data_IF_615897549794
#
_entry.id   IF_615897549794
#
_cell.length_a   1.000
_cell.length_b   1.000
_cell.length_c   1.000
_cell.angle_alpha   90.00
_cell.angle_beta   90.00
_cell.angle_gamma   90.00
#
_symmetry.space_group_name_H-M   'P 1'
#
loop_
_entity.id
_entity.type
_entity.pdbx_description
1 polymer ?
#
# COMPACT_ATOMS: atom_id res chain seq x y z
N UNK A 1 -23.39 -1.14 -3.46
CA UNK A 1 -21.84 -1.92 -3.27
C UNK A 1 -21.16 -1.11 -2.69
N UNK A 2 -20.23 -1.43 -2.21
CA UNK A 2 -19.09 -1.12 -1.96
C UNK A 2 -17.86 -0.54 -2.46
N UNK A 3 -17.44 0.45 -2.00
CA UNK A 3 -16.28 1.66 -2.93
C UNK A 3 -15.14 0.55 -2.51
N UNK A 4 -13.66 0.76 -3.49
CA UNK A 4 -12.78 0.67 -3.17
C UNK A 4 -12.15 0.81 -1.82
N UNK A 5 -12.10 1.81 -1.46
CA UNK A 5 -11.71 2.34 -0.09
C UNK A 5 -12.78 1.63 0.45
N UNK A 6 -13.77 1.21 1.06
CA UNK A 6 -14.51 0.19 1.82
C UNK A 6 -13.58 -1.03 1.50
N UNK A 7 -14.04 -1.38 1.03
CA UNK A 7 -13.06 -2.96 0.71
C UNK A 7 -11.82 -3.38 1.24
N UNK A 8 -10.75 -2.12 0.86
CA UNK A 8 -9.70 -2.00 1.80
C UNK A 8 -9.26 -2.11 2.83
N UNK A 9 -10.22 -0.97 3.67
CA UNK A 9 -10.99 -0.58 5.04
C UNK A 9 -10.96 -2.03 5.65
N UNK A 10 -11.79 -3.06 4.66
CA UNK A 10 -12.62 -4.19 5.05
C UNK A 10 -11.60 -5.38 5.48
N UNK A 11 -10.75 -5.02 4.21
CA UNK A 11 -9.50 -6.09 4.47
C UNK A 11 -8.39 -5.93 5.14
N UNK A 12 -7.94 -4.70 5.46
CA UNK A 12 -7.37 -4.27 6.91
C UNK A 12 -7.89 -4.75 8.17
N UNK A 13 -9.24 -4.63 8.08
CA UNK A 13 -10.00 -4.96 9.56
C UNK A 13 -9.82 -6.75 9.50
N UNK A 14 -9.86 -7.22 8.15
CA UNK A 14 -10.00 -8.85 8.28
C UNK A 14 -8.25 -9.70 8.88
N UNK A 15 -7.35 -8.25 8.70
CA UNK A 15 -5.85 -8.71 9.31
C UNK A 15 -5.21 -8.92 7.91
N UNK A 16 -5.33 -8.17 6.90
CA UNK A 16 -4.38 -7.92 5.64
C UNK A 16 -3.62 -7.12 6.28
N UNK A 17 -2.23 -6.69 5.52
CA UNK A 17 -1.78 -5.25 5.80
C UNK A 17 -2.02 -4.35 5.26
N UNK A 18 -1.49 -3.09 5.11
CA UNK A 18 -2.11 -1.55 4.19
C UNK A 18 -1.84 -2.02 3.04
N UNK A 19 -0.93 -2.60 2.04
CA UNK A 19 -0.25 -2.63 0.88
C UNK A 19 -1.35 -3.67 0.38
N UNK A 20 -1.50 -4.75 0.74
CA UNK A 20 -2.26 -6.34 0.67
C UNK A 20 -3.98 -5.76 0.78
N UNK A 21 -4.25 -4.75 1.83
CA UNK A 21 -5.64 -4.93 2.11
C UNK A 21 -6.02 -3.58 0.41
N UNK A 22 -5.38 -2.77 0.08
CA UNK A 22 -5.02 -1.83 -1.25
C UNK A 22 -5.44 -2.73 -2.32
N UNK A 23 -4.03 -3.55 -2.47
CA UNK A 23 -4.45 -4.11 -3.84
C UNK A 23 -5.23 -5.26 -3.63
N UNK A 24 -5.87 -5.88 -2.46
CA UNK A 24 -7.12 -7.24 -2.67
C UNK A 24 -8.01 -6.14 -3.19
N UNK A 25 -8.45 -5.05 -3.19
CA UNK A 25 -9.31 -4.00 -3.02
C UNK A 25 -9.80 -4.12 -4.45
N UNK A 26 -8.34 -3.84 -5.21
CA UNK A 26 -8.91 -3.90 -6.91
C UNK A 26 -8.13 -5.51 -7.59
N UNK A 27 -8.21 -6.24 -7.02
CA UNK A 27 -8.01 -7.56 -7.37
C UNK A 27 -8.90 -7.74 -8.77
N UNK A 28 -9.75 -7.61 -8.76
CA UNK A 28 -10.76 -8.06 -10.00
C UNK A 28 -10.42 -7.45 -11.37
N UNK A 29 -9.80 -5.85 -10.74
CA UNK A 29 -9.60 -4.78 -12.11
C UNK A 29 -7.79 -5.37 -12.76
N UNK A 30 -7.39 -6.19 -11.45
CA UNK A 30 -5.90 -6.30 -12.13
C UNK A 30 -6.40 -7.89 -12.76
N UNK A 31 -7.30 -8.55 -12.93
CA UNK A 31 -7.72 -9.76 -13.18
C UNK A 31 -6.71 -11.14 -12.62
N UNK A 32 -6.72 -10.64 -11.43
CA UNK A 32 -6.11 -11.44 -10.29
C UNK A 32 -7.27 -11.86 -9.15
N UNK A 33 -6.63 -13.33 -8.79
CA UNK A 33 -7.63 -13.79 -7.66
C UNK A 33 -7.15 -12.90 -6.57
N UNK A 34 -7.72 -12.67 -5.11
CA UNK A 34 -7.63 -12.05 -3.87
C UNK A 34 -6.15 -12.76 -3.45
N UNK A 35 -5.70 -13.85 -3.29
CA UNK A 35 -4.49 -14.48 -2.89
C UNK A 35 -3.68 -14.41 -3.86
N UNK A 36 -3.87 -14.03 -5.16
CA UNK A 36 -2.53 -13.23 -6.61
C UNK A 36 -2.65 -12.16 -5.76
N UNK A 37 -3.29 -11.06 -5.58
CA UNK A 37 -2.51 -9.76 -5.08
C UNK A 37 -2.10 -9.59 -3.98
N UNK A 38 -2.85 -10.45 -3.14
CA UNK A 38 -2.08 -10.56 -1.30
C UNK A 38 -0.78 -10.70 -1.62
N UNK A 39 -0.60 -11.82 -2.38
CA UNK A 39 0.80 -12.43 -2.41
C UNK A 39 1.80 -11.48 -2.84
N UNK A 40 1.36 -10.54 -4.39
CA UNK A 40 1.98 -9.65 -4.98
C UNK A 40 2.33 -8.61 -3.92
N UNK A 41 1.59 -7.99 -3.10
CA UNK A 41 1.84 -7.02 -2.04
C UNK A 41 2.40 -7.26 -0.63
N UNK A 42 2.63 -8.68 -0.51
CA UNK A 42 2.99 -9.41 0.94
C UNK A 42 4.10 -8.84 1.40
N UNK A 43 4.89 -8.22 0.70
CA UNK A 43 6.01 -7.58 1.47
C UNK A 43 6.61 -6.21 1.87
N UNK A 44 5.38 -5.61 0.92
CA UNK A 44 5.22 -4.09 1.53
C UNK A 44 4.47 -3.28 2.90
N UNK A 45 3.89 -4.79 3.23
CA UNK A 45 3.26 -4.49 4.89
C UNK A 45 4.33 -3.64 5.85
N UNK A 46 3.84 -2.80 6.60
CA UNK A 46 4.28 -2.51 7.60
C UNK A 46 5.81 -1.04 6.89
N UNK A 47 5.89 -0.62 5.85
CA UNK A 47 6.32 0.26 5.09
C UNK A 47 7.84 -0.68 4.67
N UNK A 48 7.30 -1.36 3.77
CA UNK A 48 8.48 -2.41 3.35
C UNK A 48 9.11 -3.28 4.84
N UNK A 49 8.59 -4.68 4.84
CA UNK A 49 9.00 -5.90 5.60
C UNK A 49 8.79 -4.65 7.27
N UNK A 50 7.87 -4.36 7.74
CA UNK A 50 8.12 -3.32 8.79
C UNK A 50 9.45 -2.75 8.95
N UNK A 51 9.94 -2.14 7.76
CA UNK A 51 11.05 -0.79 8.47
C UNK A 51 10.97 0.41 8.27
N UNK A 52 9.28 0.46 8.26
CA UNK A 52 8.42 2.05 8.59
C UNK A 52 9.73 2.79 7.32
N UNK A 53 9.62 2.67 6.31
CA UNK A 53 9.38 3.31 4.88
C UNK A 53 8.49 3.41 4.08
N UNK A 54 8.45 3.52 2.92
CA UNK A 54 6.84 3.77 2.32
C UNK A 54 6.08 3.24 2.64
N UNK A 55 4.96 3.82 2.91
CA UNK A 55 3.58 3.32 3.22
C UNK A 55 2.97 2.73 2.45
N UNK A 56 2.64 1.58 3.01
CA UNK A 56 1.75 0.09 2.54
C UNK A 56 0.50 0.53 1.87
N UNK A 57 -0.28 1.89 2.42
CA UNK A 57 -1.05 1.87 1.32
C UNK A 57 -0.86 2.62 -0.23
N UNK A 58 0.46 3.72 -0.10
CA UNK A 58 0.79 4.49 -1.70
C UNK A 58 1.39 2.79 -2.04
N UNK A 59 2.66 2.16 -1.77
CA UNK A 59 2.95 1.13 -2.62
C UNK A 59 1.83 -0.11 -3.21
N UNK A 60 1.24 -0.29 -2.38
CA UNK A 60 0.08 -0.96 -2.49
C UNK A 60 -0.96 -0.13 -3.81
N UNK A 61 -1.26 0.89 -3.66
CA UNK A 61 -1.64 1.54 -4.56
C UNK A 61 -0.87 1.93 -6.51
N UNK A 62 0.61 1.65 -5.62
CA UNK A 62 1.30 2.22 -7.02
C UNK A 62 1.53 0.92 -7.77
N UNK A 63 1.85 -0.41 -6.88
CA UNK A 63 1.13 -1.40 -7.87
C UNK A 63 0.27 -1.94 -8.37
N UNK A 64 -1.11 -1.50 -7.83
CA UNK A 64 -2.61 -1.30 -8.65
C UNK A 64 -2.25 -0.56 -9.78
N UNK A 65 -2.12 0.61 -9.52
CA UNK A 65 -1.68 1.28 -11.42
C UNK A 65 -0.79 0.97 -11.92
N UNK A 66 0.37 0.16 -11.71
CA UNK A 66 1.32 -0.34 -12.29
C UNK A 66 0.68 -1.16 -13.22
N UNK A 67 0.17 -2.67 -12.87
CA UNK A 67 -0.87 -3.07 -13.07
C UNK A 67 -1.40 -2.61 -14.52
N UNK A 68 -2.46 -1.40 -13.75
CA UNK A 68 -3.29 -1.47 -14.83
C UNK A 68 -3.02 -0.50 -16.10
N UNK A 69 -1.74 0.44 -15.28
CA UNK A 69 -1.16 1.35 -16.77
C UNK A 69 0.23 1.43 -16.62
N UNK A 70 1.46 0.50 -16.45
CA UNK A 70 2.86 0.34 -16.16
C UNK A 70 3.13 0.47 -18.09
N UNK A 71 4.21 1.06 -18.06
CA UNK A 71 4.94 0.62 -19.09
C UNK A 71 5.61 -0.72 -19.04
N UNK A 72 5.84 -1.21 -20.12
CA UNK A 72 7.08 -2.19 -19.99
C UNK A 72 8.05 -2.68 -21.18
N UNK A 73 7.83 -1.42 -22.20
CA UNK A 73 8.76 -1.25 -23.36
C UNK A 73 10.36 -0.40 -22.73
N UNK A 74 11.45 -0.86 -22.63
CA UNK A 74 12.60 -0.05 -21.98
C UNK A 74 12.97 0.82 -22.98
N UNK A 75 12.98 0.71 -23.57
CA UNK A 75 12.86 1.99 -25.13
C UNK A 75 12.05 2.69 -25.18
N UNK A 76 10.79 3.32 -24.53
CA UNK A 76 9.79 3.74 -24.68
C UNK A 76 9.88 5.09 -23.41
N UNK A 77 10.82 5.64 -23.83
CA UNK A 77 11.30 6.88 -22.82
C UNK A 77 10.22 7.61 -22.67
N UNK A 78 8.85 8.05 -23.43
CA UNK A 78 8.02 8.72 -22.94
C UNK A 78 7.00 8.29 -21.98
N UNK A 79 7.18 6.89 -22.54
CA UNK A 79 5.60 6.15 -21.63
C UNK A 79 6.43 5.71 -20.21
N UNK A 80 7.47 5.84 -20.14
CA UNK A 80 8.75 5.52 -18.85
C UNK A 80 8.23 7.07 -17.97
N UNK A 81 8.35 8.24 -18.60
CA UNK A 81 8.50 9.61 -18.10
C UNK A 81 6.80 9.44 -17.71
N UNK A 82 6.23 9.64 -18.71
CA UNK A 82 4.61 9.74 -18.48
C UNK A 82 4.24 9.34 -16.81
N UNK A 83 4.58 7.66 -17.28
CA UNK A 83 4.15 6.96 -15.81
C UNK A 83 4.95 7.22 -14.54
N UNK A 84 6.12 7.42 -14.68
CA UNK A 84 7.03 8.42 -13.49
C UNK A 84 5.87 9.58 -12.91
N UNK A 85 5.62 10.56 -14.02
CA UNK A 85 5.12 11.79 -13.40
C UNK A 85 3.85 11.43 -13.01
N UNK A 86 2.74 10.06 -13.44
CA UNK A 86 1.54 10.15 -12.58
C UNK A 86 1.58 9.28 -11.07
N UNK A 87 2.94 8.88 -11.08
CA UNK A 87 3.29 7.57 -9.51
C UNK A 87 3.84 9.31 -8.84
N UNK A 88 4.48 10.12 -9.28
CA UNK A 88 4.93 11.11 -8.77
C UNK A 88 3.83 11.91 -7.95
N UNK A 89 2.69 12.18 -9.11
CA UNK A 89 1.85 13.21 -8.16
C UNK A 89 0.87 12.62 -7.60
N UNK A 90 0.92 11.58 -7.57
CA UNK A 90 -0.14 10.62 -6.91
C UNK A 90 1.06 10.68 -5.49
N UNK A 91 1.94 10.27 -5.22
CA UNK A 91 2.79 10.33 -4.05
C UNK A 91 2.57 12.18 -3.14
N UNK A 92 2.64 13.02 -4.47
CA UNK A 92 3.09 14.26 -3.66
C UNK A 92 1.40 14.88 -3.33
N UNK A 93 0.25 14.58 -3.79
CA UNK A 93 -0.79 14.74 -3.45
C UNK A 93 -1.27 13.73 -2.11
N UNK A 94 -0.56 12.24 -1.62
CA UNK A 94 -0.31 11.80 -0.70
C UNK A 94 -0.01 12.86 0.67
N UNK A 95 0.94 13.02 -0.24
CA UNK A 95 1.95 13.88 1.30
C UNK A 95 1.28 15.23 1.41
N UNK A 96 0.67 16.01 0.77
CA UNK A 96 0.16 17.28 1.28
C UNK A 96 -1.07 16.64 1.79
N UNK A 97 -1.87 15.62 2.02
CA UNK A 97 -3.08 15.13 2.55
C UNK A 97 -2.69 15.06 3.76
N UNK A 98 -1.85 13.89 4.14
CA UNK A 98 -0.98 13.50 5.17
C UNK A 98 -0.06 14.06 5.61
N UNK A 99 1.15 14.79 5.25
CA UNK A 99 2.11 15.47 5.45
C UNK A 99 3.26 14.80 5.42
N UNK A 100 3.05 13.42 5.15
CA UNK A 100 4.48 12.33 4.70
C UNK A 100 3.53 10.91 4.04
N UNK A 101 4.73 10.27 3.31
CA UNK A 101 3.93 9.12 2.86
C UNK A 101 5.16 8.12 3.36
N UNK A 102 5.70 8.21 4.48
CA UNK A 102 6.94 7.45 4.70
C UNK A 102 5.80 6.97 6.43
N UNK A 103 5.86 5.56 6.50
CA UNK A 103 5.50 4.45 7.34
C UNK A 103 5.68 5.34 8.82
N UNK A 104 6.79 5.51 9.14
CA UNK A 104 7.80 5.70 10.81
C UNK A 104 6.82 7.50 10.98
N UNK A 105 6.99 8.06 9.99
CA UNK A 105 6.46 9.57 10.35
C UNK A 105 5.17 9.53 10.24
N UNK A 106 4.16 8.65 9.85
CA UNK A 106 2.71 8.45 9.39
C UNK A 106 2.26 8.36 11.01
N UNK A 107 3.30 7.20 11.52
CA UNK A 107 2.65 6.50 12.91
C UNK A 107 3.56 7.17 14.12
N UNK A 108 4.15 8.53 13.91
CA UNK A 108 5.05 8.99 14.65
C UNK A 108 3.70 9.15 15.69
N UNK A 109 4.59 9.56 17.02
CA UNK A 109 3.25 9.51 18.32
C UNK A 109 2.63 8.42 19.00
N UNK A 110 2.66 7.30 18.09
CA UNK A 110 1.61 6.08 18.43
C UNK A 110 2.70 5.19 19.12
N UNK A 111 2.38 4.23 20.30
CA UNK A 111 3.30 3.49 20.44
C UNK A 111 3.08 2.29 19.69
N UNK A 112 4.00 1.72 19.50
CA UNK A 112 4.51 0.94 18.36
C UNK A 112 5.18 -0.36 19.32
N UNK A 113 4.79 -1.98 18.77
CA UNK A 113 5.59 -2.81 19.47
C UNK A 113 6.55 -3.57 18.27
N UNK A 114 7.15 -4.24 18.99
CA UNK A 114 8.01 -5.26 18.26
C UNK A 114 8.87 -4.40 17.19
N UNK A 115 9.14 -3.23 17.03
CA UNK A 115 10.28 -2.63 16.00
C UNK A 115 11.55 -2.90 16.45
N UNK A 116 11.68 -2.58 14.65
CA UNK A 116 12.98 -4.05 14.63
C UNK A 116 13.20 -5.30 14.42
N UNK A 117 11.81 -5.35 14.53
CA UNK A 117 11.76 -7.37 14.71
C UNK A 117 10.72 -7.42 13.32
N UNK A 118 11.03 -8.68 12.81
CA UNK A 118 9.72 -8.93 11.39
C UNK A 118 8.41 -9.14 12.34
N UNK A 119 8.40 -9.28 13.20
CA UNK A 119 7.20 -10.35 13.95
C UNK A 119 6.21 -8.87 14.35
N UNK A 120 5.19 -8.99 13.53
CA UNK A 120 4.03 -7.77 13.16
C UNK A 120 3.36 -8.15 14.85
N UNK A 121 2.95 -6.76 14.84
CA UNK A 121 2.01 -7.02 16.40
C UNK A 121 0.59 -7.96 15.91
N UNK A 122 0.12 -7.86 17.17
CA UNK A 122 -1.19 -8.99 17.32
C UNK A 122 -2.23 -7.92 17.24
N UNK A 123 -3.03 -8.42 16.08
CA UNK A 123 -4.65 -7.97 15.67
C UNK A 123 -5.32 -8.15 16.33
N UNK A 124 -5.25 -7.18 17.74
CA UNK A 124 -6.03 -7.11 18.83
C UNK A 124 -7.14 -6.08 18.65
N UNK A 125 -8.19 -5.53 19.40
CA UNK A 125 -9.25 -4.63 19.22
C UNK A 125 -8.19 -3.29 19.32
N UNK A 126 -7.57 -3.27 20.56
CA UNK A 126 -6.59 -2.25 20.87
C UNK A 126 -5.90 -1.77 19.42
N UNK A 127 -5.11 -2.60 18.95
CA UNK A 127 -4.47 -2.58 17.61
C UNK A 127 -5.32 -1.57 16.83
N UNK A 128 -6.29 -1.81 16.64
CA UNK A 128 -7.10 -0.86 15.59
C UNK A 128 -7.60 0.37 16.02
N UNK A 129 -7.39 0.74 17.49
CA UNK A 129 -8.05 2.08 17.67
C UNK A 129 -6.72 2.92 17.24
N UNK A 130 -5.33 2.47 17.28
CA UNK A 130 -4.47 3.39 16.91
C UNK A 130 -4.31 3.85 15.11
#
# INVERSE_FOLDING_TARGET
MATHAEKARDNFLAGYNCAQAVACAFAEEMGMTVDQAARLASGFGGGFGRMREVCGAVSGAVLVYNCLHGYCDPEDSTAKSQHYGRVMRFCLAFQEKWNSMICRELLAGLELKNEGSPVPEARTPEYYKT
#
